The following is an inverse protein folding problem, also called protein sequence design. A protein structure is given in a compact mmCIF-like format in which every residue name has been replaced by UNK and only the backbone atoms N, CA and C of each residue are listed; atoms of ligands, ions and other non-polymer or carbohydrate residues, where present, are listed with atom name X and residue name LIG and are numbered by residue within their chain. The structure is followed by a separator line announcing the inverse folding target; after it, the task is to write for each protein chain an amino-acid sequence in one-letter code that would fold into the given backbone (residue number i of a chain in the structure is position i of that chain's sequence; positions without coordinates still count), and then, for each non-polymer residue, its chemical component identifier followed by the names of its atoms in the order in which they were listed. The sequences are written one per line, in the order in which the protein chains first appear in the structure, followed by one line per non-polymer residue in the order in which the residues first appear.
data_IF_112912171568
#
_entry.id   IF_112912171568
#
_cell.length_a   1.000
_cell.length_b   1.000
_cell.length_c   1.000
_cell.angle_alpha   90.00
_cell.angle_beta   90.00
_cell.angle_gamma   90.00
#
_symmetry.space_group_name_H-M   'P 1'
#
loop_
_entity.id
_entity.type
_entity.pdbx_description
1 polymer ?
#
# COMPACT_ATOMS: atom_id res chain seq x y z
N UNK A 1 19.51 -4.09 -3.61
CA UNK A 1 19.17 -3.85 -2.77
C UNK A 1 18.87 -5.03 -1.47
N UNK A 2 19.68 -5.49 -0.38
CA UNK A 2 18.75 -6.71 0.23
C UNK A 2 17.45 -5.86 1.00
N UNK A 3 16.68 -6.70 1.96
CA UNK A 3 15.38 -5.84 2.31
C UNK A 3 16.22 -5.37 3.72
N UNK A 4 17.25 -6.23 4.12
CA UNK A 4 17.62 -5.49 5.77
C UNK A 4 18.16 -4.07 5.38
N UNK A 5 19.06 -4.08 4.29
CA UNK A 5 19.52 -2.32 4.24
C UNK A 5 19.01 -1.39 3.55
N UNK A 6 17.21 -1.99 2.64
CA UNK A 6 16.00 -1.05 2.81
C UNK A 6 15.74 -0.73 3.62
N UNK A 7 14.71 -1.28 4.46
CA UNK A 7 14.40 -0.96 5.82
C UNK A 7 15.11 -0.41 6.71
N UNK A 8 16.78 -0.67 7.34
CA UNK A 8 17.20 -0.02 8.08
C UNK A 8 17.25 2.07 7.33
N UNK A 9 17.45 2.14 6.59
CA UNK A 9 17.71 2.97 5.25
C UNK A 9 15.95 4.06 5.52
N UNK A 10 14.56 3.26 5.13
CA UNK A 10 13.46 3.85 4.75
C UNK A 10 13.10 4.25 6.52
N UNK A 11 13.69 3.99 7.19
CA UNK A 11 13.15 3.80 9.30
C UNK A 11 14.33 5.11 9.39
N UNK A 12 15.42 5.03 9.17
CA UNK A 12 16.39 5.94 9.77
C UNK A 12 15.62 7.72 8.66
N UNK A 13 15.32 7.55 7.48
CA UNK A 13 14.63 8.41 6.69
C UNK A 13 13.40 9.17 7.69
N UNK A 14 12.55 8.37 7.87
CA UNK A 14 11.10 8.33 8.46
C UNK A 14 11.54 9.28 9.85
N UNK A 15 12.02 8.55 10.48
CA UNK A 15 12.95 8.78 12.17
C UNK A 15 13.02 10.56 11.93
N UNK A 16 13.83 11.58 10.79
CA UNK A 16 14.47 12.42 10.00
C UNK A 16 12.98 13.45 9.76
N UNK A 17 11.65 12.85 9.79
CA UNK A 17 10.66 13.49 9.22
C UNK A 17 9.86 14.18 10.37
N UNK A 18 9.36 15.34 10.48
CA UNK A 18 8.10 15.69 10.90
C UNK A 18 7.21 14.85 11.20
N UNK A 19 6.39 14.23 12.48
CA UNK A 19 5.90 13.12 11.99
C UNK A 19 4.19 14.04 11.53
N UNK A 20 3.87 15.21 11.78
CA UNK A 20 2.48 15.55 10.77
C UNK A 20 2.99 15.55 9.52
N UNK A 21 4.03 16.03 8.91
CA UNK A 21 4.85 15.72 7.52
C UNK A 21 4.24 14.28 6.62
N UNK A 22 4.94 13.28 7.89
CA UNK A 22 4.51 11.51 7.74
C UNK A 22 2.63 11.86 7.35
N UNK A 23 2.16 11.82 8.57
CA UNK A 23 0.46 11.95 8.74
C UNK A 23 0.04 12.36 7.36
N UNK A 24 0.28 13.42 7.19
CA UNK A 24 -0.48 14.35 6.10
C UNK A 24 -0.17 14.06 4.80
N UNK A 25 0.97 13.14 4.51
CA UNK A 25 1.83 12.65 3.23
C UNK A 25 1.09 11.15 2.66
N UNK A 26 0.73 10.42 4.15
CA UNK A 26 -0.14 9.43 4.04
C UNK A 26 -1.89 9.13 3.80
N UNK A 27 -2.42 9.96 4.63
CA UNK A 27 -3.56 9.93 4.88
C UNK A 27 -4.43 11.42 4.54
N UNK A 28 -3.53 12.72 4.48
CA UNK A 28 -3.86 13.86 3.85
C UNK A 28 -3.83 14.92 3.39
N UNK A 29 -3.53 15.62 3.67
CA UNK A 29 -3.26 17.09 2.75
C UNK A 29 -2.29 17.62 3.13
N UNK A 30 -1.31 17.74 2.92
CA UNK A 30 0.01 18.89 3.23
C UNK A 30 -0.77 20.02 3.22
N UNK A 31 -0.84 20.41 1.96
CA UNK A 31 -0.95 21.83 1.39
C UNK A 31 -2.53 22.50 2.36
N UNK A 32 -3.17 21.66 2.43
CA UNK A 32 -4.52 22.32 3.67
C UNK A 32 -4.10 22.28 5.17
N UNK A 33 -3.01 21.43 5.66
CA UNK A 33 -2.47 21.50 6.40
C UNK A 33 -2.31 22.45 6.64
N UNK A 34 -0.89 23.11 5.96
CA UNK A 34 -0.25 24.36 5.43
C UNK A 34 -1.20 25.66 5.89
N UNK A 35 -2.40 25.82 4.59
CA UNK A 35 -3.12 26.87 5.03
C UNK A 35 -3.84 27.29 6.34
N UNK A 36 -3.87 25.66 6.97
CA UNK A 36 -4.68 26.24 8.27
C UNK A 36 -3.42 26.48 9.65
N UNK A 37 -3.53 27.88 9.65
CA UNK A 37 -2.52 28.66 10.53
C UNK A 37 -2.22 27.89 11.89
N UNK A 38 -3.44 27.49 12.45
CA UNK A 38 -3.39 26.48 13.61
C UNK A 38 -2.69 25.51 14.02
N UNK A 39 -2.60 24.65 12.48
CA UNK A 39 -2.12 23.30 12.35
C UNK A 39 -0.45 23.13 12.68
N UNK A 40 -0.57 22.39 13.50
CA UNK A 40 1.57 22.19 13.58
C UNK A 40 2.25 21.84 11.81
N UNK A 41 1.79 22.27 10.69
CA UNK A 41 2.65 22.02 9.70
C UNK A 41 2.88 23.23 9.36
N UNK A 42 2.19 24.30 9.58
CA UNK A 42 2.19 25.75 9.05
C UNK A 42 3.59 25.91 9.52
N UNK A 43 3.58 26.24 10.84
CA UNK A 43 5.14 26.65 11.36
C UNK A 43 6.03 26.20 10.57
N UNK A 44 6.27 24.52 10.03
CA UNK A 44 7.13 23.81 9.37
C UNK A 44 7.77 25.01 8.19
N UNK A 45 6.75 25.60 7.43
CA UNK A 45 6.97 26.00 6.30
C UNK A 45 6.54 27.42 6.33
N UNK A 46 6.60 27.84 7.14
CA UNK A 46 6.40 29.49 6.92
C UNK A 46 7.78 30.05 7.90
N UNK A 47 8.13 29.71 9.25
CA UNK A 47 9.81 30.11 9.61
C UNK A 47 10.21 29.07 10.33
N UNK A 48 10.99 28.36 9.71
CA UNK A 48 11.40 27.23 10.17
C UNK A 48 13.35 26.95 9.77
N UNK A 49 14.21 26.09 10.66
CA UNK A 49 15.38 25.81 9.48
C UNK A 49 15.05 25.03 8.44
N UNK A 50 14.12 24.39 8.47
CA UNK A 50 13.83 23.53 7.32
C UNK A 50 13.21 24.40 6.10
N UNK A 51 13.06 25.18 5.94
CA UNK A 51 12.31 26.33 5.25
C UNK A 51 13.97 26.97 5.17
N UNK A 52 14.41 27.59 5.76
CA UNK A 52 16.03 28.20 5.19
C UNK A 52 16.72 27.23 4.68
N UNK A 53 16.93 25.77 5.08
CA UNK A 53 17.58 25.06 4.43
C UNK A 53 17.38 24.91 2.84
N UNK A 54 15.88 24.86 3.07
CA UNK A 54 15.09 24.48 1.22
C UNK A 54 15.60 25.60 0.58
N UNK A 55 16.49 26.98 0.36
CA UNK A 55 17.01 27.85 0.25
C UNK A 55 18.38 27.60 -0.56
N UNK A 56 18.80 26.38 -0.10
CA UNK A 56 20.11 25.98 -0.55
C UNK A 56 20.55 24.64 -1.06
N UNK A 57 21.63 24.69 -1.65
CA UNK A 57 21.50 23.20 -2.66
C UNK A 57 21.87 22.21 -1.59
N UNK A 58 21.30 21.68 -1.34
CA UNK A 58 20.91 20.09 -0.56
C UNK A 58 19.95 19.29 -1.07
N UNK A 59 20.43 17.96 -1.15
CA UNK A 59 19.46 16.67 -1.83
C UNK A 59 18.54 16.76 -0.72
N UNK A 60 17.25 16.97 -1.43
CA UNK A 60 15.64 17.23 -0.42
C UNK A 60 14.69 16.09 -1.50
N UNK A 61 13.72 15.44 -0.95
CA UNK A 61 12.36 15.13 -1.30
C UNK A 61 11.75 16.24 -1.32
N UNK A 62 10.67 16.15 -2.22
CA UNK A 62 9.57 17.01 -2.41
C UNK A 62 8.15 16.71 -2.67
N UNK A 63 7.16 16.79 -2.22
CA UNK A 63 5.67 16.83 -2.81
C UNK A 63 5.24 18.08 -3.45
N UNK A 64 4.95 17.73 -4.52
CA UNK A 64 3.87 18.48 -5.41
C UNK A 64 2.38 18.21 -4.99
N UNK A 65 1.94 18.89 -4.38
CA UNK A 65 0.16 18.66 -3.98
C UNK A 65 -0.58 19.31 -5.14
N UNK A 66 -1.59 18.53 -5.65
CA UNK A 66 -3.04 19.21 -6.80
C UNK A 66 -4.16 19.58 -5.51
N UNK A 67 -3.86 21.13 -5.35
CA UNK A 67 -5.21 21.77 -4.86
C UNK A 67 -5.70 23.32 -5.30
N UNK A 68 -6.95 23.41 -4.90
CA UNK A 68 -6.97 24.86 -4.85
C UNK A 68 -6.24 25.47 -3.95
N UNK A 69 -4.92 26.20 -4.91
CA UNK A 69 -3.19 27.20 -3.84
C UNK A 69 -4.22 28.18 -2.51
N UNK A 70 -5.54 28.61 -2.86
CA UNK A 70 -5.98 29.69 -1.72
C UNK A 70 -6.24 29.04 -0.84
N UNK A 71 -6.40 27.78 -0.81
CA UNK A 71 -7.05 27.33 0.64
C UNK A 71 -6.34 25.53 0.91
N UNK A 72 -5.81 25.36 -0.05
CA UNK A 72 -5.39 23.84 0.33
C UNK A 72 -6.04 23.36 -0.31
N UNK A 73 -7.20 23.00 -0.41
CA UNK A 73 -8.42 21.92 -0.62
C UNK A 73 -8.44 20.93 -1.67
N UNK A 74 -8.28 19.90 -1.93
CA UNK A 74 -8.35 18.94 -2.95
C UNK A 74 -9.69 19.02 -3.60
N UNK A 75 -9.77 18.54 -5.37
CA UNK A 75 -11.17 18.54 -5.82
C UNK A 75 -11.75 17.38 -4.76
N UNK A 76 -13.08 17.47 -5.04
CA UNK A 76 -14.32 17.06 -4.70
C UNK A 76 -14.55 15.94 -5.37
N UNK A 77 -15.00 14.13 -4.53
CA UNK A 77 -15.38 13.20 -5.50
C UNK A 77 -16.30 13.81 -7.24
N UNK A 78 -17.09 14.66 -7.09
CA UNK A 78 -17.96 14.94 -8.02
C UNK A 78 -17.10 16.31 -9.20
N UNK A 79 -15.73 17.07 -8.75
CA UNK A 79 -15.23 17.33 -9.31
C UNK A 79 -14.18 16.21 -10.21
N UNK A 80 -13.96 15.07 -9.55
CA UNK A 80 -12.63 14.00 -10.03
C UNK A 80 -14.02 13.40 -11.05
N UNK A 81 -15.00 12.82 -10.75
CA UNK A 81 -15.55 12.39 -12.02
C UNK A 81 -16.01 13.51 -13.49
N UNK A 82 -16.26 14.48 -13.08
CA UNK A 82 -15.74 15.27 -14.10
C UNK A 82 -14.71 14.94 -14.97
N UNK A 83 -13.76 15.55 -14.44
CA UNK A 83 -12.16 15.51 -14.97
C UNK A 83 -11.70 14.42 -15.31
N UNK A 84 -12.40 13.36 -14.74
CA UNK A 84 -12.24 11.42 -15.68
C UNK A 84 -12.68 11.30 -16.52
N UNK A 85 -14.34 12.23 -17.17
CA UNK A 85 -15.05 11.83 -17.96
C UNK A 85 -14.38 12.44 -19.33
N UNK A 86 -13.91 14.21 -18.88
CA UNK A 86 -13.01 14.95 -20.12
C UNK A 86 -11.62 14.02 -20.23
N UNK A 87 -10.95 12.98 -19.55
CA UNK A 87 -9.53 12.73 -19.78
C UNK A 87 -9.79 11.50 -21.10
N UNK A 88 -10.89 10.94 -20.86
CA UNK A 88 -11.51 10.09 -21.53
C UNK A 88 -11.39 9.96 -22.52
N UNK A 89 -12.54 11.76 -23.02
CA UNK A 89 -12.73 12.26 -24.42
C UNK A 89 -11.33 12.71 -24.52
N UNK A 90 -10.44 13.13 -24.09
CA UNK A 90 -9.94 13.49 -24.51
C UNK A 90 -8.57 12.55 -25.45
N UNK A 91 -8.74 11.86 -24.94
CA UNK A 91 -7.51 10.46 -25.60
C UNK A 91 -8.76 9.63 -26.89
N UNK A 92 -9.79 9.79 -26.91
CA UNK A 92 -10.62 9.08 -27.42
C UNK A 92 -10.77 9.90 -29.22
N UNK A 93 -10.01 11.12 -29.09
CA UNK A 93 -10.34 11.87 -30.50
C UNK A 93 -11.78 12.45 -30.93
N UNK A 94 -12.95 12.37 -30.14
CA UNK A 94 -14.32 12.36 -30.23
C UNK A 94 -14.40 13.59 -30.97
N UNK A 95 -15.40 13.78 -32.21
CA UNK A 95 -15.32 14.98 -32.53
C UNK A 95 -16.52 15.91 -32.17
N UNK A 96 -17.10 15.27 -31.57
CA UNK A 96 -18.30 16.78 -30.25
C UNK A 96 -17.06 17.45 -29.51
N UNK A 97 -15.92 16.93 -28.69
CA UNK A 97 -15.32 17.18 -28.23
C UNK A 97 -13.84 17.89 -28.63
N UNK A 98 -14.18 18.84 -30.13
CA UNK A 98 -12.83 19.33 -30.53
C UNK A 98 -12.26 20.57 -29.97
N UNK A 99 -14.09 21.52 -29.71
CA UNK A 99 -13.38 22.69 -29.03
C UNK A 99 -13.20 22.62 -27.37
N UNK A 100 -13.45 21.58 -27.05
CA UNK A 100 -13.42 21.90 -25.24
C UNK A 100 -11.43 20.88 -25.16
N UNK A 101 -11.32 20.26 -26.20
CA UNK A 101 -9.81 19.43 -26.06
C UNK A 101 -8.97 20.75 -26.62
N UNK A 102 -9.27 21.54 -27.40
CA UNK A 102 -8.84 22.58 -28.10
C UNK A 102 -8.62 23.66 -26.72
N UNK A 103 -9.48 24.00 -25.94
CA UNK A 103 -9.35 24.92 -24.51
C UNK A 103 -8.21 23.72 -23.82
N UNK A 104 -8.37 22.57 -23.43
CA UNK A 104 -7.45 22.21 -22.80
C UNK A 104 -6.04 22.00 -23.30
N UNK A 105 -5.63 22.21 -24.57
CA UNK A 105 -4.25 22.20 -24.71
C UNK A 105 -3.80 23.55 -25.10
N UNK A 106 -4.95 24.59 -24.90
CA UNK A 106 -4.84 26.52 -24.56
C UNK A 106 -5.04 27.08 -24.02
N UNK A 107 -4.79 26.03 -22.61
CA UNK A 107 -5.25 26.56 -21.67
C UNK A 107 -3.57 27.44 -21.19
N UNK A 108 -2.69 27.10 -21.48
CA UNK A 108 -1.32 27.60 -21.29
C UNK A 108 -0.97 28.98 -22.76
N UNK A 109 -1.13 30.35 -22.20
CA UNK A 109 -0.86 31.02 -23.54
C UNK A 109 0.31 30.64 -24.64
N UNK A 110 1.03 29.53 -24.31
CA UNK A 110 2.47 29.12 -25.30
C UNK A 110 2.14 27.92 -26.06
N UNK A 111 0.86 27.22 -25.72
CA UNK A 111 0.43 26.37 -27.20
C UNK A 111 -0.26 26.91 -28.02
N UNK A 112 -0.37 26.61 -29.19
CA UNK A 112 -1.03 27.28 -30.35
C UNK A 112 -1.88 26.30 -31.26
N UNK A 113 -2.29 25.33 -29.92
CA UNK A 113 -3.32 23.68 -31.12
C UNK A 113 -4.32 24.09 -32.07
N UNK A 114 -4.14 23.40 -32.96
CA UNK A 114 -5.34 24.23 -33.82
C UNK A 114 -6.30 23.12 -33.61
N UNK A 115 -7.79 23.51 -34.15
CA UNK A 115 -9.23 22.68 -34.21
C UNK A 115 -8.44 21.03 -35.23
N UNK A 116 -7.77 21.24 -36.62
CA UNK A 116 -7.17 20.67 -37.07
C UNK A 116 -6.09 19.68 -36.18
N UNK A 117 -5.44 19.99 -35.39
CA UNK A 117 -4.28 19.41 -34.85
C UNK A 117 -5.44 17.87 -33.74
N UNK A 118 -6.35 18.84 -33.31
CA UNK A 118 -6.98 17.77 -32.66
C UNK A 118 -8.05 16.94 -33.03
N UNK A 119 -8.07 17.39 -34.47
CA UNK A 119 -8.68 16.32 -35.63
C UNK A 119 -8.44 15.05 -36.03
N UNK A 120 -7.12 15.77 -35.92
CA UNK A 120 -5.68 14.72 -36.23
C UNK A 120 -5.48 13.82 -34.73
N UNK A 121 -6.36 13.75 -33.81
CA UNK A 121 -5.37 13.32 -32.50
C UNK A 121 -4.00 13.68 -32.15
N UNK A 122 -3.90 15.05 -32.76
CA UNK A 122 -2.24 15.73 -32.37
C UNK A 122 -2.45 16.50 -30.99
N UNK A 123 -2.86 15.78 -30.08
CA UNK A 123 -3.39 16.57 -28.67
C UNK A 123 -1.73 16.77 -27.93
N UNK A 124 -1.70 18.11 -27.59
CA UNK A 124 -0.52 18.74 -27.45
C UNK A 124 0.44 17.69 -26.20
N UNK A 125 -0.59 17.40 -25.70
CA UNK A 125 -0.10 16.63 -23.77
C UNK A 125 0.42 15.63 -24.62
N UNK A 126 -0.23 14.65 -25.14
CA UNK A 126 -0.59 13.34 -26.24
C UNK A 126 0.54 12.95 -27.23
N UNK A 127 1.18 14.41 -27.53
CA UNK A 127 1.91 14.17 -28.91
C UNK A 127 3.38 14.20 -28.60
N UNK A 128 4.60 14.49 -29.51
CA UNK A 128 5.88 14.72 -29.32
C UNK A 128 5.97 16.46 -29.69
N UNK A 129 6.90 17.09 -29.75
CA UNK A 129 6.97 18.43 -30.49
C UNK A 129 6.86 18.28 -32.18
N UNK A 130 7.09 16.68 -32.76
CA UNK A 130 6.30 16.91 -34.01
C UNK A 130 5.20 16.33 -34.57
N UNK A 131 4.14 16.60 -33.66
CA UNK A 131 2.99 15.86 -33.60
C UNK A 131 2.41 14.57 -33.85
N UNK A 132 3.60 13.68 -33.63
CA UNK A 132 3.51 12.50 -33.48
C UNK A 132 2.65 11.92 -32.11
N UNK A 133 1.41 11.38 -32.44
CA UNK A 133 0.71 10.82 -30.97
C UNK A 133 1.59 9.86 -29.92
N UNK A 134 2.02 9.87 -29.10
CA UNK A 134 2.00 8.82 -28.18
C UNK A 134 1.09 7.85 -27.05
N UNK A 135 1.22 6.68 -28.16
CA UNK A 135 0.06 5.30 -27.36
C UNK A 135 0.48 5.24 -25.93
N UNK A 136 1.40 5.18 -25.40
CA UNK A 136 1.79 4.99 -23.62
C UNK A 136 1.16 6.15 -23.35
N UNK A 137 1.18 7.26 -23.59
CA UNK A 137 0.50 8.61 -22.73
C UNK A 137 -0.72 8.19 -22.73
N UNK A 138 -1.83 7.84 -23.70
CA UNK A 138 -2.65 7.59 -23.68
C UNK A 138 -3.38 6.33 -22.73
N UNK A 139 -2.20 5.05 -22.70
CA UNK A 139 -2.62 4.26 -21.91
C UNK A 139 -2.32 4.49 -20.20
N UNK A 140 -1.58 5.36 -19.99
CA UNK A 140 -1.23 6.15 -18.81
C UNK A 140 -2.26 6.70 -18.43
N UNK A 141 -3.01 7.29 -18.83
CA UNK A 141 -4.33 8.17 -18.75
C UNK A 141 -5.66 7.47 -18.64
N UNK A 142 -5.27 6.19 -19.64
CA UNK A 142 -6.38 5.57 -19.25
C UNK A 142 -6.80 4.94 -18.19
N UNK A 143 -5.65 4.11 -17.56
CA UNK A 143 -5.13 3.71 -16.62
C UNK A 143 -5.15 4.82 -15.08
N UNK A 144 -4.99 5.42 -14.98
CA UNK A 144 -4.97 6.34 -13.74
C UNK A 144 -6.61 6.93 -13.51
N UNK A 145 -6.83 7.50 -15.03
CA UNK A 145 -9.04 7.38 -14.92
C UNK A 145 -9.31 6.07 -14.26
N UNK A 146 -9.22 4.78 -14.84
CA UNK A 146 -9.92 3.40 -14.10
C UNK A 146 -9.63 3.53 -13.08
N UNK A 147 -8.20 3.19 -12.41
CA UNK A 147 -7.45 3.14 -10.79
C UNK A 147 -8.69 4.54 -9.90
N UNK A 148 -8.72 6.00 -10.55
CA UNK A 148 -9.24 6.92 -10.15
C UNK A 148 -10.42 6.59 -9.76
N UNK A 149 -11.21 6.24 -10.73
CA UNK A 149 -12.87 6.15 -10.83
C UNK A 149 -12.97 5.05 -9.45
N UNK A 150 -12.04 3.74 -9.85
CA UNK A 150 -13.01 2.22 -8.58
C UNK A 150 -11.99 2.86 -7.69
N UNK A 151 -11.34 4.05 -6.92
CA UNK A 151 -11.49 4.79 -6.08
C UNK A 151 -12.48 5.30 -5.27
N UNK A 152 -12.68 6.66 -6.38
CA UNK A 152 -14.61 7.44 -6.11
C UNK A 152 -15.32 6.53 -5.76
N UNK A 153 -15.86 5.19 -6.40
CA UNK A 153 -16.71 4.24 -6.24
C UNK A 153 -16.94 3.77 -4.86
N UNK A 154 -15.76 3.80 -4.37
CA UNK A 154 -16.02 2.86 -2.96
C UNK A 154 -16.22 4.35 -1.65
N UNK A 155 -15.88 5.47 -2.17
CA UNK A 155 -16.26 7.05 -1.59
C UNK A 155 -18.13 6.66 -0.93
N UNK A 156 -18.54 6.94 0.10
CA UNK A 156 -19.77 7.43 0.58
C UNK A 156 -20.20 8.22 -0.68
N UNK A 157 -21.38 8.15 -1.02
CA UNK A 157 -22.15 9.05 -2.03
C UNK A 157 -22.52 10.57 -1.05
N UNK A 158 -22.20 10.44 0.01
CA UNK A 158 -22.62 11.75 0.78
C UNK A 158 -21.14 12.60 1.00
N UNK A 159 -20.43 12.15 0.34
CA UNK A 159 -19.09 12.81 0.85
C UNK A 159 -18.35 13.29 -0.89
N UNK A 160 -19.33 13.56 -1.63
CA UNK A 160 -19.15 13.65 -3.57
C UNK A 160 -19.29 15.18 -3.56
N UNK A 161 -19.70 16.11 -2.62
CA UNK A 161 -19.54 17.67 -2.85
C UNK A 161 -18.57 18.26 -1.31
N UNK A 162 -17.74 16.90 -0.38
CA UNK A 162 -16.30 17.47 0.37
C UNK A 162 -15.50 17.11 -0.74
N UNK A 163 -14.02 18.16 -0.31
CA UNK A 163 -12.79 17.48 -0.68
C UNK A 163 -12.59 16.41 -0.31
N UNK A 164 -12.35 16.11 -1.40
CA UNK A 164 -11.11 14.51 -0.65
C UNK A 164 -10.37 14.49 0.15
N UNK A 165 -9.83 13.64 1.67
CA UNK A 165 -9.03 14.17 2.57
C UNK A 165 -7.51 13.71 1.89
N UNK A 166 -7.35 12.87 1.29
CA UNK A 166 -5.79 12.74 0.45
C UNK A 166 -5.95 13.10 -0.73
N UNK A 167 -4.84 13.76 -0.56
CA UNK A 167 -4.35 15.08 -1.59
C UNK A 167 -3.67 14.25 -2.98
N UNK A 168 -3.74 14.73 -3.97
CA UNK A 168 -2.91 14.49 -5.65
C UNK A 168 -1.29 14.75 -5.27
N UNK A 169 -0.58 13.42 -5.50
CA UNK A 169 0.61 13.62 -5.23
C UNK A 169 1.97 13.83 -6.42
N UNK A 170 2.71 14.24 -6.68
CA UNK A 170 3.76 14.18 -7.72
C UNK A 170 5.07 14.20 -6.42
N UNK A 171 5.74 13.02 -6.49
CA UNK A 171 6.77 12.99 -5.28
C UNK A 171 8.26 12.76 -6.38
N UNK A 172 9.42 14.00 -6.33
CA UNK A 172 10.49 14.17 -6.57
C UNK A 172 11.66 14.52 -5.86
N UNK A 173 13.00 14.25 -6.64
CA UNK A 173 14.19 14.65 -6.17
C UNK A 173 14.97 15.78 -6.56
N UNK A 174 15.50 16.57 -5.95
CA UNK A 174 16.44 17.60 -6.08
C UNK A 174 17.60 18.03 -5.37
N UNK A 175 18.89 18.35 -6.05
CA UNK A 175 19.86 18.89 -5.27
C UNK A 175 19.47 20.39 -4.75
N UNK A 176 18.60 21.21 -5.78
CA UNK A 176 18.29 22.87 -5.24
C UNK A 176 16.73 22.57 -5.41
N UNK A 177 16.05 22.83 -4.35
CA UNK A 177 14.65 22.75 -4.23
C UNK A 177 14.14 24.23 -5.09
N UNK A 178 14.35 25.46 -4.62
CA UNK A 178 13.95 26.94 -5.06
C UNK A 178 14.63 26.73 -6.61
N UNK A 179 15.92 25.98 -7.20
CA UNK A 179 15.68 26.40 -8.19
C UNK A 179 14.63 25.23 -9.19
N UNK A 180 14.48 24.26 -8.65
CA UNK A 180 13.49 23.23 -9.36
C UNK A 180 12.29 23.48 -9.04
N UNK A 181 11.66 24.70 -8.30
CA UNK A 181 10.36 24.99 -8.30
C UNK A 181 10.02 26.13 -9.06
N UNK A 182 11.32 27.40 -9.31
CA UNK A 182 11.33 27.89 -10.35
C UNK A 182 11.76 27.50 -11.83
N UNK A 183 11.86 26.32 -11.92
CA UNK A 183 12.07 25.33 -13.64
C UNK A 183 10.29 24.99 -13.52
N UNK A 184 9.61 24.40 -12.48
CA UNK A 184 8.07 24.24 -12.55
C UNK A 184 7.50 25.16 -12.37
N UNK A 185 7.56 26.45 -11.97
CA UNK A 185 6.58 27.76 -12.14
C UNK A 185 6.59 28.25 -13.76
N UNK A 186 8.02 27.62 -14.10
CA UNK A 186 7.70 28.46 -15.80
C UNK A 186 7.10 27.76 -16.25
N UNK A 187 5.92 27.92 -16.85
CA UNK A 187 5.17 27.05 -17.40
C UNK A 187 4.78 26.84 -18.47
N UNK A 188 6.45 26.02 -19.42
CA UNK A 188 6.96 25.61 -20.25
C UNK A 188 8.34 24.34 -19.81
N UNK A 189 8.57 24.94 -18.62
CA UNK A 189 10.12 23.59 -17.94
C UNK A 189 10.06 22.92 -16.83
N UNK A 190 9.32 21.89 -16.92
CA UNK A 190 10.20 20.22 -16.62
C UNK A 190 8.84 20.01 -15.83
N UNK A 191 7.61 20.32 -15.86
CA UNK A 191 6.65 19.34 -15.35
C UNK A 191 6.37 17.98 -15.75
N UNK A 192 6.11 17.83 -15.62
CA UNK A 192 5.55 15.80 -15.96
C UNK A 192 4.18 16.26 -16.90
N UNK A 193 3.94 15.66 -17.79
CA UNK A 193 3.27 16.15 -19.48
C UNK A 193 1.93 15.98 -18.82
N UNK A 194 1.41 14.77 -17.38
CA UNK A 194 0.81 14.37 -16.91
C UNK A 194 0.40 15.20 -15.87
N UNK A 195 0.94 15.68 -15.28
CA UNK A 195 0.39 16.65 -14.09
C UNK A 195 -0.04 18.07 -15.21
N UNK A 196 0.59 19.16 -16.04
CA UNK A 196 0.61 19.40 -16.68
C UNK A 196 -1.37 19.71 -17.44
N UNK A 197 -1.12 18.31 -18.01
CA UNK A 197 -2.73 17.63 -18.97
C UNK A 197 -3.58 18.06 -17.92
N UNK A 198 -3.94 17.05 -16.59
CA UNK A 198 -4.69 17.04 -15.50
C UNK A 198 -4.68 18.42 -14.68
N UNK A 199 -4.05 19.26 -14.74
CA UNK A 199 -4.19 21.16 -14.07
C UNK A 199 -4.96 21.81 -15.48
N UNK A 200 -4.64 21.33 -16.43
CA UNK A 200 -5.53 21.73 -17.77
C UNK A 200 -6.81 21.38 -18.41
N UNK A 201 -6.98 19.71 -17.64
CA UNK A 201 -8.32 19.77 -17.66
C UNK A 201 -9.21 20.37 -16.63
N UNK A 202 -8.44 20.10 -15.25
CA UNK A 202 -9.12 20.82 -14.17
C UNK A 202 -9.79 22.22 -14.57
N UNK A 203 -8.68 23.25 -15.01
CA UNK A 203 -8.79 24.55 -15.23
C UNK A 203 -10.42 24.56 -16.44
N UNK A 204 -9.88 23.85 -17.34
CA UNK A 204 -11.40 24.02 -18.26
C UNK A 204 -12.72 23.64 -18.02
N UNK A 205 -12.63 22.56 -17.52
CA UNK A 205 -13.99 21.52 -16.75
C UNK A 205 -14.65 22.25 -15.11
N UNK A 206 -13.81 22.59 -14.62
CA UNK A 206 -14.48 23.26 -13.38
C UNK A 206 -14.68 24.30 -13.02
N UNK A 207 -14.22 25.48 -13.70
CA UNK A 207 -14.29 26.69 -14.05
C UNK A 207 -15.33 26.82 -12.55
N UNK A 208 -14.75 27.00 -11.18
CA UNK A 208 -15.03 27.24 -9.99
C UNK A 208 -14.02 29.08 -9.81
N UNK A 209 -15.32 29.71 -9.90
CA UNK A 209 -14.63 30.90 -10.03
C UNK A 209 -13.70 31.58 -8.73
N UNK A 210 -14.37 30.79 -7.60
CA UNK A 210 -13.53 30.70 -6.27
C UNK A 210 -12.10 29.92 -6.07
N UNK A 211 -12.27 29.12 -6.79
CA UNK A 211 -10.60 28.17 -6.86
C UNK A 211 -9.94 28.02 -8.00
N UNK A 212 -8.38 28.34 -7.40
CA UNK A 212 -7.26 28.54 -8.03
C UNK A 212 -6.60 27.28 -8.19
N UNK A 213 -6.77 26.26 -8.90
CA UNK A 213 -6.80 25.15 -9.42
C UNK A 213 -5.23 24.55 -9.44
N UNK A 214 -4.32 24.11 -8.96
CA UNK A 214 -2.98 24.26 -9.52
C UNK A 214 -1.82 23.46 -8.34
N UNK A 215 -0.61 23.35 -8.36
CA UNK A 215 0.40 22.43 -7.41
C UNK A 215 0.57 23.38 -6.26
N UNK A 216 1.06 22.76 -5.43
CA UNK A 216 1.45 23.33 -3.36
C UNK A 216 2.81 22.77 -3.74
N UNK A 217 4.01 23.29 -3.45
CA UNK A 217 5.58 22.53 -3.42
C UNK A 217 5.77 22.54 -1.89
N UNK A 218 6.02 21.41 -1.45
CA UNK A 218 6.71 20.75 0.02
C UNK A 218 7.68 19.96 -0.18
N UNK A 219 8.67 20.29 0.77
CA UNK A 219 10.22 19.84 0.83
C UNK A 219 10.02 19.01 1.96
N UNK A 220 9.85 17.51 1.98
CA UNK A 220 9.18 16.56 2.76
C UNK A 220 10.74 15.78 3.24
N UNK A 221 12.38 16.03 2.91
CA UNK A 221 13.17 15.08 3.77
C UNK A 221 14.37 15.65 2.80
N UNK A 222 15.34 15.95 3.66
CA UNK A 222 16.53 16.13 3.34
C UNK A 222 17.57 15.10 3.44
N UNK A 223 18.07 14.57 2.41
CA UNK A 223 18.94 13.51 2.44
C UNK A 223 20.54 13.75 2.96
N UNK A 224 20.73 12.73 3.70
CA UNK A 224 21.64 12.89 4.11
C UNK A 224 23.42 12.03 3.68
N UNK A 225 22.80 10.74 2.72
CA UNK A 225 23.83 9.92 1.78
C UNK A 225 23.12 10.10 0.29
N UNK A 226 23.99 9.97 -0.41
CA UNK A 226 23.57 9.38 -2.07
C UNK A 226 23.05 8.10 -2.45
N UNK A 227 23.03 7.10 -1.53
CA UNK A 227 22.37 6.50 -1.47
C UNK A 227 20.68 6.05 -0.93
N UNK A 228 20.80 7.12 -0.41
CA UNK A 228 18.96 7.61 0.66
C UNK A 228 18.65 8.22 -1.02
N UNK A 229 18.72 8.99 -1.85
CA UNK A 229 18.11 9.32 -2.83
C UNK A 229 16.55 8.86 -3.71
N UNK A 230 17.55 7.63 -4.66
CA UNK A 230 16.54 6.84 -4.66
C UNK A 230 15.37 5.82 -4.16
N UNK A 231 16.00 5.83 -2.62
CA UNK A 231 15.46 4.59 -1.75
C UNK A 231 14.29 5.56 -1.40
N UNK A 232 14.51 6.71 -0.88
CA UNK A 232 13.36 8.01 -0.52
C UNK A 232 12.64 8.36 -1.61
N UNK A 233 12.86 8.11 -2.83
CA UNK A 233 11.68 8.98 -4.41
C UNK A 233 10.91 7.13 -4.19
N UNK A 234 11.48 6.47 -3.87
CA UNK A 234 10.72 5.31 -3.94
C UNK A 234 9.61 4.81 -2.47
N UNK A 235 10.17 5.05 -1.73
CA UNK A 235 9.71 5.21 0.24
C UNK A 235 8.54 6.17 -0.06
N UNK A 236 8.39 7.82 -0.54
CA UNK A 236 7.66 8.82 -0.42
C UNK A 236 6.80 8.62 -1.77
N UNK A 237 7.05 8.09 -2.70
CA UNK A 237 6.14 7.63 -3.67
C UNK A 237 4.84 6.86 -3.17
N UNK A 238 5.38 5.80 -2.54
CA UNK A 238 4.55 4.45 -1.99
C UNK A 238 4.02 5.02 -0.81
N UNK A 239 4.25 6.54 0.04
CA UNK A 239 4.01 6.68 0.99
C UNK A 239 2.53 7.41 0.74
N UNK A 240 2.86 8.21 -0.34
CA UNK A 240 1.75 9.24 -0.57
C UNK A 240 0.77 8.79 -1.45
N UNK A 241 0.67 7.09 -1.64
CA UNK A 241 0.00 6.70 -3.21
C UNK A 241 0.54 7.61 -4.66
N UNK A 242 1.35 8.03 -4.88
CA UNK A 242 1.89 9.24 -5.78
C UNK A 242 2.06 8.54 -7.47
N UNK A 243 2.06 7.31 -7.27
CA UNK A 243 1.70 6.35 -8.97
C UNK A 243 0.65 6.66 -9.34
N UNK A 244 0.17 7.12 -10.91
CA UNK A 244 -0.47 6.79 -12.07
C UNK A 244 -1.78 5.38 -11.49
N UNK A 245 -0.84 4.73 -11.54
CA UNK A 245 -1.57 3.65 -11.26
C UNK A 245 -2.41 3.50 -10.17
N UNK A 246 -2.43 4.08 -8.92
CA UNK A 246 -2.99 3.97 -7.91
C UNK A 246 -4.24 4.90 -7.92
N UNK A 247 -4.12 5.49 -8.93
CA UNK A 247 -5.05 6.85 -9.16
C UNK A 247 -4.97 8.19 -8.38
N UNK A 248 -4.27 8.44 -7.49
CA UNK A 248 -3.82 9.37 -6.25
C UNK A 248 -2.80 10.05 -7.31
N UNK A 249 -2.00 9.92 -7.83
CA UNK A 249 -0.88 10.40 -7.83
C UNK A 249 -0.55 10.66 -9.62
N UNK A 250 0.64 11.24 -9.58
CA UNK A 250 1.06 11.96 -10.97
C UNK A 250 2.48 11.28 -11.05
N UNK A 251 3.28 10.08 -10.51
CA UNK A 251 4.57 9.96 -11.18
C UNK A 251 4.06 8.41 -12.19
N UNK A 252 4.04 8.94 -13.04
CA UNK A 252 4.41 7.77 -14.67
C UNK A 252 5.81 7.33 -15.23
N UNK A 253 6.63 7.65 -13.93
CA UNK A 253 8.17 6.83 -14.26
C UNK A 253 8.57 6.31 -13.13
N UNK A 254 8.69 5.27 -13.11
CA UNK A 254 9.31 4.51 -12.05
C UNK A 254 9.79 5.12 -11.21
N UNK A 255 9.81 5.22 -9.60
CA UNK A 255 10.83 6.29 -8.76
C UNK A 255 12.19 5.46 -8.60
N UNK A 256 12.81 6.31 -8.19
CA UNK A 256 14.17 6.01 -8.05
C UNK A 256 14.84 5.54 -8.81
N UNK A 257 14.53 5.78 -10.30
CA UNK A 257 15.45 5.59 -11.39
C UNK A 257 16.51 6.80 -12.11
N UNK A 258 15.57 7.87 -12.00
CA UNK A 258 15.88 8.70 -12.39
C UNK A 258 16.23 10.04 -11.26
N UNK A 259 17.38 10.11 -10.32
CA UNK A 259 17.55 10.69 -9.54
C UNK A 259 19.12 11.36 -10.05
N UNK A 260 19.16 12.04 -11.31
CA UNK A 260 20.45 12.55 -11.35
C UNK A 260 20.38 13.95 -11.28
N UNK A 261 19.02 14.63 -11.19
CA UNK A 261 18.66 16.30 -10.15
C UNK A 261 19.75 16.30 -9.03
N UNK A 262 20.49 14.57 -8.67
CA UNK A 262 20.87 14.86 -6.92
C UNK A 262 22.28 15.04 -7.23
N UNK A 263 23.28 15.08 -8.36
CA UNK A 263 24.14 14.15 -8.20
C UNK A 263 24.83 15.63 -8.15
N UNK A 264 26.02 15.20 -7.75
CA UNK A 264 26.79 16.42 -7.23
C UNK A 264 28.12 16.99 -8.28
N UNK A 265 27.66 16.86 -9.44
CA UNK A 265 28.51 17.61 -10.44
C UNK A 265 29.67 16.60 -9.99
N UNK A 266 31.18 17.92 -10.71
CA UNK A 266 32.27 18.05 -10.55
C UNK A 266 32.95 18.15 -9.45
N UNK A 267 31.93 17.81 -8.20
CA UNK A 267 32.92 17.55 -6.78
C UNK A 267 33.96 16.78 -7.07
N UNK A 268 35.17 16.99 -6.36
CA UNK A 268 36.24 15.58 -5.91
C UNK A 268 35.24 15.01 -4.82
N UNK A 269 36.03 13.91 -4.79
CA UNK A 269 35.39 12.41 -4.05
C UNK A 269 35.80 13.36 -2.07
N UNK A 270 36.95 14.32 -1.88
CA UNK A 270 36.92 14.98 -0.36
C UNK A 270 35.80 15.60 -0.20
N UNK A 271 35.18 16.56 -1.47
CA UNK A 271 34.07 17.65 -1.32
C UNK A 271 32.57 17.32 -1.29
N UNK A 272 32.43 16.23 -1.97
CA UNK A 272 31.47 15.42 -1.91
C UNK A 272 31.09 14.35 -0.36
N UNK A 273 32.51 13.85 -0.05
CA UNK A 273 32.34 12.90 1.16
C UNK A 273 32.41 14.59 2.57
N UNK A 274 32.53 15.52 2.38
CA UNK A 274 32.59 16.83 3.19
C UNK A 274 31.16 17.23 3.45
N UNK A 275 30.27 17.35 1.77
CA UNK A 275 29.07 17.82 1.74
C UNK A 275 28.34 16.77 2.46
N UNK A 276 28.31 14.96 2.09
CA UNK A 276 27.38 14.29 2.71
C UNK A 276 27.49 14.29 4.38
N UNK A 277 28.56 14.60 4.91
CA UNK A 277 29.09 14.75 6.34
C UNK A 277 28.40 15.78 6.68
N UNK A 278 28.00 17.29 6.38
CA UNK A 278 27.46 18.52 6.95
C UNK A 278 25.75 18.27 6.62
N UNK A 279 25.53 17.17 5.73
CA UNK A 279 24.04 16.87 5.81
C UNK A 279 23.85 15.92 6.46
N UNK A 280 24.48 14.84 6.93
CA UNK A 280 24.49 14.07 8.23
C UNK A 280 24.50 14.88 9.82
N UNK A 281 25.13 15.67 9.89
CA UNK A 281 25.15 16.55 10.89
C UNK A 281 23.92 17.30 11.03
N UNK A 282 23.42 18.28 10.37
CA UNK A 282 22.22 18.42 9.88
C UNK A 282 21.03 17.67 10.41
N UNK A 283 21.15 16.24 9.75
CA UNK A 283 19.44 15.71 10.15
C UNK A 283 19.82 15.51 11.84
N UNK A 284 21.01 14.66 11.61
CA UNK A 284 21.14 14.09 13.63
C UNK A 284 21.43 15.59 14.50
N UNK A 285 21.46 16.50 14.16
CA UNK A 285 20.87 17.89 15.01
C UNK A 285 18.94 17.90 15.31
N UNK A 286 19.50 17.79 16.95
CA UNK A 286 17.69 18.04 17.71
C UNK A 286 17.76 19.64 17.57
N UNK A 287 18.20 20.35 16.88
CA UNK A 287 17.86 21.66 16.67
C UNK A 287 17.10 21.77 15.46
N UNK A 288 17.31 21.16 14.55
CA UNK A 288 16.95 20.67 12.90
C UNK A 288 15.63 20.03 12.51
N UNK A 289 15.82 18.73 13.01
CA UNK A 289 14.94 18.01 12.88
C UNK A 289 14.48 16.95 14.21
N UNK A 290 13.62 16.07 13.98
CA UNK A 290 13.25 15.34 15.40
C UNK A 290 14.04 14.22 15.36
N UNK A 291 15.14 13.65 14.53
CA UNK A 291 15.76 12.52 14.19
C UNK A 291 15.87 12.15 15.80
N UNK A 292 16.88 12.60 16.76
CA UNK A 292 16.80 11.49 18.01
C UNK A 292 15.41 11.35 18.94
N UNK A 293 14.91 12.37 18.63
CA UNK A 293 13.60 12.25 19.67
C UNK A 293 12.72 10.92 19.06
N UNK A 294 12.54 10.46 17.89
CA UNK A 294 11.88 9.80 16.99
C UNK A 294 12.22 8.98 17.48
N UNK A 295 13.67 8.71 17.11
CA UNK A 295 15.15 7.24 17.54
C UNK A 295 14.48 6.53 18.56
N UNK A 296 14.61 7.74 19.89
CA UNK A 296 14.06 7.01 21.01
C UNK A 296 12.73 6.78 20.72
N UNK A 297 12.14 7.62 20.63
CA UNK A 297 10.25 6.54 21.30
C UNK A 297 9.93 5.81 20.09
N UNK A 298 10.72 5.38 18.88
CA UNK A 298 10.73 3.78 18.45
C UNK A 298 11.39 3.11 18.89
N UNK A 299 12.56 2.87 19.71
CA UNK A 299 13.20 1.87 20.56
C UNK A 299 12.42 1.65 21.80
N UNK A 300 11.64 2.44 22.25
CA UNK A 300 10.50 2.45 23.18
C UNK A 300 9.75 2.03 22.96
N UNK A 301 8.92 2.10 21.65
CA UNK A 301 7.58 1.35 21.49
C UNK A 301 8.08 -0.27 21.20
N UNK A 302 9.39 -0.62 20.66
CA UNK A 302 9.90 -1.59 20.09
C UNK A 302 9.99 -2.33 21.66
N UNK A 303 11.22 -2.00 22.60
CA UNK A 303 11.12 -2.59 23.52
C UNK A 303 9.17 -2.81 24.50
N UNK A 304 8.22 -2.21 24.12
CA UNK A 304 7.04 -2.23 24.72
C UNK A 304 6.29 -3.68 23.82
N UNK A 305 6.81 -3.83 22.61
CA UNK A 305 5.65 -4.23 21.95
C UNK A 305 6.99 -5.80 22.11
N UNK A 306 8.04 -6.26 22.27
CA UNK A 306 8.68 -7.23 22.65
C UNK A 306 8.13 -7.64 23.94
N UNK A 307 8.11 -6.89 25.01
CA UNK A 307 7.63 -7.47 26.45
C UNK A 307 5.69 -7.85 26.72
N UNK A 308 5.18 -7.04 25.14
CA UNK A 308 3.88 -7.65 25.21
C UNK A 308 3.93 -8.93 24.41
N UNK A 309 4.91 -9.10 23.34
CA UNK A 309 4.66 -10.38 22.99
C UNK A 309 5.33 -11.67 24.30
N UNK A 310 6.44 -11.39 24.84
CA UNK A 310 6.74 -12.46 25.60
C UNK A 310 6.00 -12.62 26.74
N UNK A 311 4.86 -11.65 27.21
CA UNK A 311 3.43 -11.68 28.01
C UNK A 311 2.50 -12.68 27.05
N UNK A 312 2.48 -12.43 25.87
CA UNK A 312 1.56 -13.03 24.99
C UNK A 312 1.72 -14.78 24.73
N UNK A 313 3.15 -14.89 24.40
CA UNK A 313 3.56 -16.24 24.47
C UNK A 313 3.99 -16.94 26.08
N UNK A 314 3.96 -16.57 27.24
CA UNK A 314 3.79 -16.33 28.46
C UNK A 314 2.42 -16.84 28.25
N UNK A 315 1.32 -16.36 28.42
CA UNK A 315 -0.12 -16.92 28.93
C UNK A 315 -0.49 -17.71 27.74
N UNK A 316 0.05 -17.83 26.81
CA UNK A 316 -0.34 -18.92 25.50
C UNK A 316 -0.10 -19.87 25.99
N UNK A 317 1.18 -20.09 26.67
CA UNK A 317 1.89 -21.18 27.39
C UNK A 317 1.30 -21.77 28.66
N UNK A 318 0.88 -20.75 29.03
CA UNK A 318 0.62 -20.93 30.56
C UNK A 318 -1.02 -21.82 30.75
N UNK A 319 -1.46 -21.65 29.22
CA UNK A 319 -2.92 -22.07 28.98
C UNK A 319 -2.85 -23.57 28.07
N UNK A 320 -1.58 -23.72 27.81
CA UNK A 320 -0.99 -25.43 27.12
C UNK A 320 -1.52 -26.51 27.91
N UNK A 321 -1.02 -26.18 29.48
CA UNK A 321 -1.39 -27.27 30.53
C UNK A 321 -2.90 -28.00 30.19
N UNK A 322 -4.01 -26.77 30.48
CA UNK A 322 -5.18 -26.76 30.49
C UNK A 322 -6.14 -27.12 29.30
N UNK A 323 -5.45 -26.90 27.92
CA UNK A 323 -5.83 -27.58 26.70
C UNK A 323 -5.20 -28.68 26.32
N UNK A 324 -4.45 -29.36 27.01
CA UNK A 324 -3.67 -30.75 26.57
C UNK A 324 -4.59 -31.60 27.77
N UNK A 325 -5.21 -31.36 28.97
CA UNK A 325 -5.55 -32.10 29.79
C UNK A 325 -7.22 -31.66 29.03
N UNK A 326 -7.42 -30.80 27.94
CA UNK A 326 -9.37 -31.18 27.26
C UNK A 326 -9.07 -31.70 26.08
N UNK A 327 -7.76 -31.89 25.61
CA UNK A 327 -7.76 -32.69 24.23
C UNK A 327 -7.56 -33.94 25.15
N UNK A 328 -6.76 -34.49 25.68
CA UNK A 328 -6.64 -35.66 26.34
C UNK A 328 -8.40 -36.16 27.03
N UNK A 329 -9.54 -35.21 27.87
CA UNK A 329 -10.36 -35.67 28.12
C UNK A 329 -11.04 -36.03 26.81
N UNK A 330 -11.15 -35.46 25.56
CA UNK A 330 -12.02 -35.49 24.45
C UNK A 330 -11.58 -36.48 23.83
N UNK A 331 -10.35 -37.14 23.67
CA UNK A 331 -9.60 -38.23 23.46
C UNK A 331 -10.18 -39.86 23.77
N UNK A 332 -10.28 -39.37 25.29
CA UNK A 332 -10.97 -39.85 26.21
C UNK A 332 -12.21 -40.82 26.14
N UNK A 333 -12.95 -39.62 26.02
CA UNK A 333 -14.54 -39.13 25.31
C UNK A 333 -14.70 -40.13 24.27
N UNK A 334 -14.06 -40.04 23.21
CA UNK A 334 -14.40 -40.43 22.03
C UNK A 334 -13.51 -41.68 22.18
N UNK A 335 -12.65 -42.36 22.69
CA UNK A 335 -12.39 -43.87 22.58
C UNK A 335 -13.70 -44.39 23.48
N UNK A 336 -14.19 -43.96 24.69
CA UNK A 336 -15.15 -44.54 25.26
C UNK A 336 -16.82 -44.33 24.21
N UNK A 337 -17.20 -43.44 23.33
CA UNK A 337 -18.23 -43.61 22.64
C UNK A 337 -18.08 -44.87 21.21
N UNK A 338 -16.24 -44.90 21.08
CA UNK A 338 -16.46 -45.73 20.02
C UNK A 338 -16.48 -47.49 20.53
N UNK A 339 -16.30 -47.48 21.93
CA UNK A 339 -16.35 -49.00 22.75
C UNK A 339 -17.74 -48.99 22.99
N UNK A 340 -18.44 -48.20 23.43
CA UNK A 340 -20.13 -48.09 23.33
C UNK A 340 -20.68 -48.69 22.02
N UNK A 341 -20.47 -47.98 20.92
CA UNK A 341 -20.60 -48.40 19.97
C UNK A 341 -20.39 -49.60 19.10
N UNK A 342 -19.36 -49.89 19.67
CA UNK A 342 -18.61 -51.57 19.42
C UNK A 342 -19.71 -52.09 20.14
N UNK A 343 -20.09 -52.13 21.22
CA UNK A 343 -21.07 -52.87 22.06
C UNK A 343 -22.21 -53.16 21.64
N UNK A 344 -22.91 -51.90 21.18
CA UNK A 344 -24.57 -51.74 20.60
C UNK A 344 -24.17 -53.06 19.50
N UNK A 345 -23.09 -52.36 18.25
CA UNK A 345 -23.35 -53.30 17.53
C UNK A 345 -22.90 -54.84 17.67
N UNK A 346 -21.91 -55.61 18.28
CA UNK A 346 -21.92 -56.66 19.00
C UNK A 346 -23.64 -57.09 19.35
N UNK A 347 -24.30 -56.59 20.58
CA UNK A 347 -25.33 -56.21 20.86
C UNK A 347 -26.54 -57.20 19.93
N UNK A 348 -26.48 -55.89 19.01
CA UNK A 348 -27.53 -56.41 17.48
C UNK A 348 -26.94 -57.42 16.83
N UNK A 349 -25.60 -57.73 16.57
CA UNK A 349 -25.37 -58.70 16.03
C UNK A 349 -25.59 -60.00 16.79
N UNK A 350 -25.46 -60.64 18.13
CA UNK A 350 -25.84 -61.24 19.04
C UNK A 350 -27.87 -61.64 18.88
N UNK A 351 -28.18 -60.71 19.09
CA UNK A 351 -29.77 -60.75 18.63
C UNK A 351 -30.25 -61.05 17.45
N UNK A 352 -29.37 -60.57 16.25
CA UNK A 352 -29.19 -61.04 14.44
C UNK A 352 -29.68 -62.52 14.68
N UNK A 353 -28.22 -62.82 15.45
CA UNK A 353 -27.96 -64.29 15.45
C UNK A 353 -29.08 -65.32 16.09
N UNK A 354 -29.72 -64.94 17.09
CA UNK A 354 -30.46 -65.68 17.87
C UNK A 354 -31.44 -65.59 16.53
N UNK A 355 -32.13 -64.61 16.22
CA UNK A 355 -33.19 -64.22 15.31
C UNK A 355 -32.96 -65.25 13.90
N UNK A 356 -31.57 -65.12 13.65
CA UNK A 356 -31.64 -65.96 12.58
C UNK A 356 -31.67 -67.76 13.13
N UNK A 357 -31.14 -68.30 14.03
CA UNK A 357 -31.44 -69.05 14.41
C UNK A 357 -32.42 -69.67 14.90
N UNK A 358 -33.87 -68.65 14.98
CA UNK A 358 -35.13 -69.54 15.32
C UNK A 358 -35.54 -68.80 13.82
N UNK A 359 -34.79 -68.22 12.69
CA UNK A 359 -35.44 -68.68 11.14
C UNK A 359 -35.51 -69.56 10.73
N UNK A 360 -33.89 -70.01 11.06
CA UNK A 360 -33.52 -71.84 10.48
C UNK A 360 -35.04 -72.90 10.47
N UNK A 361 -35.52 -72.61 11.29
CA UNK A 361 -37.04 -73.93 11.73
C UNK A 361 -37.98 -74.02 10.59
N UNK A 362 -37.77 -72.31 10.00
CA UNK A 362 -38.90 -72.03 8.87
C UNK A 362 -39.00 -71.92 7.61
N UNK A 363 -37.31 -71.76 7.24
CA UNK A 363 -36.95 -71.28 6.43
C UNK A 363 -36.23 -72.97 5.15
N UNK A 364 -36.11 -72.75 3.88
CA UNK A 364 -35.71 -73.94 3.38
C UNK A 364 -34.12 -74.05 3.65
N UNK A 365 -33.67 -74.82 3.40
CA UNK A 365 -31.53 -74.85 3.77
C UNK A 365 -31.03 -73.88 2.62
N UNK A 366 -31.26 -73.83 1.27
CA UNK A 366 -30.54 -72.80 0.54
C UNK A 366 -30.34 -71.38 1.22
N UNK A 367 -31.89 -71.23 1.30
CA UNK A 367 -32.10 -69.73 1.91
C UNK A 367 -31.26 -69.21 3.07
N UNK A 368 -31.43 -69.87 4.39
CA UNK A 368 -30.66 -70.34 5.44
C UNK A 368 -29.03 -70.00 5.09
N UNK A 369 -28.29 -71.03 4.55
CA UNK A 369 -26.89 -70.68 3.73
C UNK A 369 -26.82 -69.40 3.16
N UNK A 370 -27.32 -68.79 2.74
CA UNK A 370 -27.55 -67.53 1.78
C UNK A 370 -27.01 -65.76 3.07
N UNK A 371 -28.33 -66.42 3.81
CA UNK A 371 -28.19 -65.41 5.61
C UNK A 371 -26.91 -65.40 5.90
N UNK A 372 -26.53 -66.68 6.04
CA UNK A 372 -25.47 -66.97 6.74
C UNK A 372 -24.17 -66.79 6.20
N UNK A 373 -23.94 -66.71 5.26
CA UNK A 373 -22.60 -66.16 4.31
C UNK A 373 -22.51 -64.65 4.66
N UNK A 374 -23.84 -63.99 4.20
CA UNK A 374 -23.49 -62.60 4.52
C UNK A 374 -23.63 -62.04 5.88
N UNK A 375 -24.05 -62.83 6.70
CA UNK A 375 -23.54 -62.29 8.22
C UNK A 375 -21.98 -62.67 8.49
N UNK A 376 -21.90 -63.55 8.10
CA UNK A 376 -19.97 -63.95 8.64
C UNK A 376 -19.36 -62.72 7.37
N UNK A 377 -19.85 -62.69 6.43
CA UNK A 377 -19.50 -60.90 5.51
C UNK A 377 -19.24 -60.01 6.10
N UNK A 378 -20.61 -59.26 6.91
CA UNK A 378 -20.75 -58.31 7.37
C UNK A 378 -19.54 -58.08 8.89
N UNK A 379 -19.44 -59.53 9.59
CA UNK A 379 -19.13 -59.63 10.52
C UNK A 379 -16.87 -59.76 10.32
N UNK A 380 -16.82 -60.23 9.23
CA UNK A 380 -15.30 -60.21 8.53
C UNK A 380 -14.93 -58.63 8.08
N UNK A 381 -15.90 -57.94 7.72
CA UNK A 381 -15.74 -56.58 7.07
C UNK A 381 -16.17 -55.61 8.14
N UNK A 382 -16.03 -55.75 9.47
CA UNK A 382 -15.76 -54.83 10.89
C UNK A 382 -14.44 -54.88 10.78
N UNK A 383 -13.89 -53.63 11.24
CA UNK A 383 -12.60 -53.34 11.34
C UNK A 383 -11.86 -53.79 12.81
N UNK A 384 -10.50 -54.54 12.29
CA UNK A 384 -10.15 -55.71 13.71
C UNK A 384 -9.31 -54.03 13.99
N UNK A 385 -9.70 -53.36 15.07
CA UNK A 385 -8.86 -52.13 15.99
C UNK A 385 -8.30 -53.73 16.72
N UNK A 386 -6.85 -54.04 16.47
CA UNK A 386 -6.13 -54.98 17.12
C UNK A 386 -5.74 -53.86 18.55
N UNK A 387 -5.78 -54.55 19.45
CA UNK A 387 -6.09 -53.51 21.08
C UNK A 387 -4.71 -52.69 20.97
N UNK A 388 -4.59 -51.42 20.79
CA UNK A 388 -3.39 -50.54 21.07
C UNK A 388 -2.03 -50.67 21.40
N UNK A 389 -1.38 -50.99 20.06
CA UNK A 389 0.35 -51.05 20.66
C UNK A 389 0.39 -49.25 21.04
N UNK A 390 0.51 -49.36 22.62
CA UNK A 390 0.96 -48.53 23.06
C UNK A 390 2.17 -47.35 23.05
N UNK A 391 2.80 -47.75 21.71
CA UNK A 391 4.14 -47.47 21.48
C UNK A 391 3.84 -46.45 20.58
N UNK A 392 3.00 -46.36 19.84
CA UNK A 392 3.13 -44.89 18.41
C UNK A 392 2.43 -43.47 19.04
N UNK A 393 3.22 -42.71 20.51
CA UNK A 393 3.00 -41.63 20.65
C UNK A 393 3.10 -40.77 19.41
N UNK A 394 2.26 -40.38 18.60
CA UNK A 394 2.42 -39.35 17.45
C UNK A 394 2.80 -37.79 17.85
N UNK A 395 2.61 -37.26 19.14
CA UNK A 395 3.28 -36.08 20.03
C UNK A 395 4.46 -35.88 19.84
N UNK A 396 4.97 -36.71 19.95
CA UNK A 396 7.04 -37.03 19.87
C UNK A 396 7.59 -36.34 18.84
N UNK A 397 6.77 -36.37 17.83
CA UNK A 397 7.25 -35.22 16.24
C UNK A 397 6.85 -33.81 15.97
N UNK A 398 5.67 -33.41 16.97
CA UNK A 398 5.57 -31.86 16.79
C UNK A 398 5.94 -31.10 17.68
N UNK A 399 6.51 -31.81 19.55
CA UNK A 399 7.09 -30.60 19.57
C UNK A 399 8.94 -30.13 18.94
N UNK A 400 9.31 -30.99 18.68
CA UNK A 400 10.47 -30.62 17.74
C UNK A 400 10.22 -29.36 16.50
N UNK A 401 9.27 -29.55 16.20
CA UNK A 401 8.95 -28.32 14.71
C UNK A 401 8.56 -26.68 15.58
N UNK A 402 8.19 -26.86 16.77
CA UNK A 402 7.56 -25.23 17.04
C UNK A 402 9.46 -24.56 17.50
N UNK A 403 10.00 -25.40 17.97
CA UNK A 403 11.31 -24.97 19.20
C UNK A 403 12.04 -24.37 17.28
N UNK A 404 11.99 -25.44 16.42
CA UNK A 404 13.35 -24.79 15.03
C UNK A 404 12.69 -23.47 14.62
N UNK A 405 11.09 -23.41 14.67
CA UNK A 405 10.77 -21.91 14.19
C UNK A 405 10.80 -20.85 15.07
N UNK A 406 11.50 -21.11 16.46
CA UNK A 406 11.70 -19.83 17.38
C UNK A 406 13.02 -19.35 17.30
N UNK A 407 14.04 -20.37 16.55
CA UNK A 407 15.13 -19.39 16.28
C UNK A 407 15.54 -18.80 15.06
N UNK A 408 15.02 -18.43 14.25
CA UNK A 408 14.33 -17.97 13.00
C UNK A 408 14.22 -16.42 12.72
N UNK A 409 13.47 -16.29 14.09
CA UNK A 409 13.18 -14.50 13.97
C UNK A 409 14.01 -14.12 15.53
N UNK A 410 14.92 -14.31 15.87
CA UNK A 410 16.13 -13.93 16.60
C UNK A 410 17.19 -13.69 15.78
#
# INVERSE_FOLDING_TARGET
MDEPTWRMRTVTMLFSMHEEVVKHLIDGNIALAFHKQENPVHPLYSSSPWVERSKGEFPCAYARVFCDTRTGLSPTPKHLRRVIAALRCYIEVDPDWVDQSLRIDNVNYHTNSRVRDIEQGQHWYLSTSGGQRISDRCDRVAHFCDALSARLDKLPTADDNHPVAHAFHHIGVTKSFEKRMAQHGALNSGSSWFMSLFQAVCRVILQDEDATWGFEDYVLFFFADMTEVAIGEVLFTILADASHKDGWGFEVHPAGINVSSTELGDKTAREAHEFWNHCKAWRTSSANTPFQRNQINEKQKLDRYSRKWEMRVADATAGLPAKRREIQRLKEKGRAMDLENRRIVEENLRESEKSLMKLKRYITPGLYDRYQQEFTRIRESMPHIDGDSEDDDPDSRVVESVESSAGKYA
#
